data_IF_234114888417
#
_entry.id   IF_234114888417
#
_cell.length_a   1.000
_cell.length_b   1.000
_cell.length_c   1.000
_cell.angle_alpha   90.00
_cell.angle_beta   90.00
_cell.angle_gamma   90.00
#
_symmetry.space_group_name_H-M   'P 1'
#
loop_
_entity.id
_entity.type
_entity.pdbx_description
1 polymer ?
#
# COMPACT_ATOMS: atom_id res chain seq x y z
N UNK A 1 0.55 0.71 7.80
CA UNK A 1 1.13 1.77 7.07
C UNK A 1 2.12 1.36 6.20
N UNK A 2 2.64 1.98 4.97
CA UNK A 2 3.52 1.40 3.98
C UNK A 2 4.47 2.50 4.13
N UNK A 3 5.60 1.11 4.14
CA UNK A 3 7.41 1.96 4.60
C UNK A 3 7.99 1.77 3.11
N UNK A 4 7.61 0.53 1.73
CA UNK A 4 8.43 0.53 1.00
C UNK A 4 7.50 -0.34 0.00
N UNK A 5 7.46 -0.79 -1.26
CA UNK A 5 6.91 -1.51 -2.10
C UNK A 5 7.49 -2.93 -2.76
N UNK A 6 6.83 -3.55 -3.48
CA UNK A 6 6.92 -4.58 -4.55
C UNK A 6 6.45 -4.18 -5.53
N UNK A 7 6.69 -3.62 -6.71
CA UNK A 7 5.60 -3.97 -8.11
C UNK A 7 6.03 -4.32 -9.13
N UNK A 8 7.08 -5.44 -9.01
CA UNK A 8 7.83 -6.20 -9.83
C UNK A 8 6.72 -7.32 -10.80
N UNK A 9 5.38 -7.26 -10.11
CA UNK A 9 4.65 -8.10 -10.39
C UNK A 9 3.43 -7.40 -11.03
N UNK A 10 2.97 -6.21 -11.30
CA UNK A 10 2.33 -5.36 -11.92
C UNK A 10 3.23 -4.39 -13.36
N UNK A 11 2.65 -4.17 -14.26
CA UNK A 11 2.99 -3.17 -15.04
C UNK A 11 3.25 -2.09 -14.18
N UNK A 12 4.85 -1.64 -14.62
CA UNK A 12 4.44 -0.21 -14.05
C UNK A 12 4.32 1.05 -15.45
N UNK A 13 3.15 1.87 -14.61
CA UNK A 13 2.90 2.99 -15.27
C UNK A 13 3.44 3.80 -15.92
N UNK A 14 4.96 3.85 -15.93
CA UNK A 14 5.59 4.48 -16.72
C UNK A 14 6.53 4.11 -17.73
N UNK A 15 5.84 2.74 -18.29
CA UNK A 15 6.25 1.94 -19.64
C UNK A 15 5.52 2.57 -20.70
N UNK A 16 6.58 3.44 -21.41
CA UNK A 16 5.94 4.15 -22.92
C UNK A 16 6.68 5.36 -22.94
N UNK A 17 6.08 5.82 -23.99
CA UNK A 17 6.50 7.52 -24.13
C UNK A 17 6.82 8.30 -22.70
N UNK A 18 8.29 8.88 -22.30
CA UNK A 18 7.78 9.64 -21.20
C UNK A 18 7.00 10.89 -21.39
N UNK A 19 6.11 11.89 -20.70
CA UNK A 19 6.15 12.77 -20.47
C UNK A 19 6.48 13.38 -19.88
N UNK A 20 7.89 14.42 -20.02
CA UNK A 20 8.74 15.16 -19.67
C UNK A 20 7.96 16.74 -18.43
N UNK A 21 6.72 16.92 -19.14
CA UNK A 21 6.10 18.16 -18.27
C UNK A 21 5.73 17.69 -16.91
N UNK A 22 5.39 15.55 -16.39
CA UNK A 22 5.57 15.65 -15.73
C UNK A 22 6.53 15.55 -14.59
N UNK A 23 7.63 14.82 -15.47
CA UNK A 23 8.60 14.38 -14.50
C UNK A 23 9.86 13.71 -15.46
N UNK A 24 10.90 12.78 -14.65
CA UNK A 24 12.30 12.12 -15.46
C UNK A 24 11.84 11.01 -15.62
N UNK A 25 12.50 10.62 -16.65
CA UNK A 25 12.48 9.47 -17.33
C UNK A 25 12.71 8.13 -16.64
N UNK A 26 13.39 8.10 -15.61
CA UNK A 26 14.00 7.48 -14.68
C UNK A 26 13.96 7.91 -13.36
N UNK A 27 12.52 8.46 -12.47
CA UNK A 27 12.80 8.88 -11.16
C UNK A 27 13.35 7.80 -9.83
N UNK A 28 14.02 8.46 -9.14
CA UNK A 28 14.13 8.10 -7.81
C UNK A 28 13.13 7.63 -6.88
N UNK A 29 12.85 5.93 -6.68
CA UNK A 29 12.30 5.56 -6.18
C UNK A 29 12.67 5.21 -4.30
N UNK A 30 14.30 5.40 -4.37
CA UNK A 30 14.16 5.15 -2.73
C UNK A 30 13.52 5.51 -1.67
N UNK A 31 12.94 7.04 -1.91
CA UNK A 31 11.54 7.11 -0.20
C UNK A 31 10.16 7.68 -1.77
N UNK A 32 10.11 6.76 -2.25
CA UNK A 32 9.16 6.47 -3.00
C UNK A 32 7.81 6.67 -1.92
N UNK A 33 7.78 6.67 -0.36
CA UNK A 33 6.75 6.80 0.66
C UNK A 33 7.58 8.01 1.61
N UNK A 34 7.29 8.93 1.64
CA UNK A 34 8.13 10.07 2.34
C UNK A 34 8.59 10.14 3.75
N UNK A 35 9.57 9.97 4.59
CA UNK A 35 9.77 9.25 5.65
C UNK A 35 8.88 10.60 6.54
N UNK A 36 8.94 11.82 6.36
CA UNK A 36 8.30 12.95 6.73
C UNK A 36 6.68 12.46 7.02
N UNK A 37 5.86 11.90 6.05
CA UNK A 37 4.57 11.82 6.12
C UNK A 37 5.06 10.64 7.22
N UNK A 38 5.78 9.87 6.70
CA UNK A 38 5.41 8.39 7.37
C UNK A 38 5.75 8.72 9.14
N UNK A 39 6.33 9.76 9.33
CA UNK A 39 6.52 9.87 10.93
C UNK A 39 5.50 11.09 11.37
N UNK A 40 4.80 11.69 10.73
CA UNK A 40 3.58 12.37 10.84
C UNK A 40 2.34 11.08 11.21
N UNK A 41 2.43 9.81 10.25
CA UNK A 41 1.49 8.65 10.51
C UNK A 41 1.70 8.48 11.70
N UNK A 42 2.80 8.18 11.85
CA UNK A 42 3.08 7.15 13.56
C UNK A 42 2.56 7.76 14.36
N UNK A 43 2.69 9.54 14.71
CA UNK A 43 2.82 10.23 15.71
C UNK A 43 1.67 10.24 15.74
N UNK A 44 0.81 10.57 14.36
CA UNK A 44 -1.03 11.01 14.58
C UNK A 44 -1.78 9.72 15.20
N UNK A 45 -0.94 8.52 14.72
CA UNK A 45 -1.49 7.04 15.28
C UNK A 45 -1.65 6.97 16.70
N UNK A 46 -0.69 7.05 17.13
CA UNK A 46 -0.48 7.19 18.84
C UNK A 46 -1.41 8.36 19.49
N UNK A 47 -0.90 9.45 18.82
CA UNK A 47 -2.33 10.80 19.67
C UNK A 47 -3.98 10.29 19.02
N UNK A 48 -4.00 9.53 18.25
CA UNK A 48 -5.30 8.70 17.96
C UNK A 48 -5.75 7.53 19.21
N UNK A 49 -4.30 6.91 19.63
CA UNK A 49 -4.67 5.68 19.74
C UNK A 49 -4.55 4.78 19.28
N UNK A 50 -4.35 4.54 17.84
CA UNK A 50 -4.56 3.77 16.74
C UNK A 50 -3.96 3.12 16.51
N UNK A 51 -3.70 1.54 16.51
CA UNK A 51 -2.97 0.61 16.46
C UNK A 51 -2.32 0.48 14.69
N UNK A 52 -1.45 1.05 14.45
CA UNK A 52 -0.68 0.40 13.05
C UNK A 52 0.46 -0.01 13.26
N UNK A 53 0.21 -1.11 12.17
CA UNK A 53 1.47 -2.09 11.82
C UNK A 53 2.36 -1.17 10.42
N UNK A 54 3.38 -1.40 10.43
CA UNK A 54 4.46 -1.18 9.15
C UNK A 54 5.09 -2.06 8.55
N UNK A 55 4.96 -2.09 7.30
CA UNK A 55 5.63 -3.10 6.17
C UNK A 55 5.62 -2.72 4.68
N UNK A 56 6.22 -3.55 4.27
CA UNK A 56 6.42 -3.66 2.82
C UNK A 56 5.27 -3.92 1.77
N UNK A 57 4.11 -3.31 0.70
CA UNK A 57 3.52 -3.68 0.09
C UNK A 57 3.83 -4.57 -1.17
N UNK A 58 3.51 -5.79 -1.97
CA UNK A 58 3.31 -6.10 -2.82
C UNK A 58 2.15 -6.09 -3.50
N UNK A 59 2.72 -5.20 -4.66
CA UNK A 59 1.20 -5.20 -5.78
C UNK A 59 1.14 -6.56 -7.37
N UNK A 60 0.24 -6.92 -7.52
CA UNK A 60 -0.26 -8.07 -8.37
C UNK A 60 -1.45 -7.70 -9.14
N UNK A 61 -1.54 -8.16 -10.40
CA UNK A 61 -2.33 -7.72 -11.18
C UNK A 61 -3.78 -7.82 -10.96
N UNK A 62 -3.90 -8.89 -10.16
CA UNK A 62 -5.05 -9.47 -10.08
C UNK A 62 -5.91 -10.18 -11.81
N UNK A 63 -7.25 -10.26 -11.58
CA UNK A 63 -8.25 -10.13 -10.48
C UNK A 63 -8.33 -11.31 -9.64
N UNK A 64 -8.06 -12.24 -9.72
CA UNK A 64 -7.84 -13.76 -8.86
C UNK A 64 -7.01 -13.79 -7.81
N UNK A 65 -7.51 -13.67 -6.88
CA UNK A 65 -6.64 -13.95 -4.84
C UNK A 65 -5.56 -14.81 -5.44
N UNK A 66 -4.27 -14.48 -4.97
CA UNK A 66 -2.91 -15.18 -4.75
C UNK A 66 -3.30 -16.55 -4.22
N UNK A 67 -2.62 -17.90 -5.04
CA UNK A 67 -2.58 -18.98 -4.69
C UNK A 67 -1.77 -19.06 -2.91
N UNK A 68 -1.83 -19.85 -2.18
CA UNK A 68 -0.69 -20.03 -1.63
C UNK A 68 0.75 -20.38 -1.57
N UNK A 69 0.75 -20.76 -2.92
CA UNK A 69 2.48 -21.21 -3.20
C UNK A 69 3.21 -19.61 -3.86
N UNK A 70 2.48 -18.88 -4.08
CA UNK A 70 2.24 -17.18 -4.38
C UNK A 70 3.06 -16.15 -3.12
N UNK A 71 1.95 -16.97 -2.44
CA UNK A 71 1.88 -15.90 -0.78
C UNK A 71 3.42 -16.16 -0.44
N UNK A 72 3.48 -17.76 0.11
CA UNK A 72 4.84 -17.72 0.37
C UNK A 72 6.23 -17.33 -0.26
N UNK A 73 5.87 -17.64 -1.69
CA UNK A 73 6.81 -16.32 -2.70
C UNK A 73 6.87 -15.33 -1.91
N UNK A 74 6.30 -14.48 -2.22
CA UNK A 74 5.75 -13.39 -1.85
C UNK A 74 6.35 -12.75 -0.52
N UNK A 75 6.19 -13.49 0.85
CA UNK A 75 6.95 -13.37 2.09
C UNK A 75 8.29 -13.44 1.99
N UNK A 76 8.99 -14.67 1.58
CA UNK A 76 10.42 -14.84 0.78
C UNK A 76 11.22 -13.43 0.15
N UNK A 77 10.46 -13.05 -0.92
CA UNK A 77 10.91 -11.53 -1.23
C UNK A 77 10.76 -10.28 -0.39
N UNK A 78 10.40 -10.37 0.31
CA UNK A 78 9.97 -9.63 2.43
C UNK A 78 8.71 -8.90 2.09
N UNK A 79 7.47 -9.14 1.57
CA UNK A 79 6.62 -8.18 1.29
C UNK A 79 5.57 -8.93 2.98
N UNK A 80 4.88 -7.62 2.97
CA UNK A 80 4.27 -8.11 4.57
C UNK A 80 2.81 -7.69 4.50
N UNK A 81 2.34 -7.62 3.49
CA UNK A 81 0.56 -7.77 2.80
C UNK A 81 1.10 -7.47 0.95
N UNK A 82 -0.15 -7.91 0.46
CA UNK A 82 -0.59 -8.15 -1.04
C UNK A 82 -1.65 -7.59 -1.50
N UNK A 83 -1.63 -6.99 -2.76
CA UNK A 83 -2.39 -6.46 -2.91
C UNK A 83 -3.02 -5.92 -4.63
N UNK A 84 -3.97 -5.92 -5.22
CA UNK A 84 -3.89 -5.40 -7.00
C UNK A 84 -4.10 -3.55 -6.76
N UNK A 85 -3.84 -2.81 -5.95
CA UNK A 85 -3.60 -1.51 -6.29
C UNK A 85 -2.40 -0.75 -5.59
N UNK A 86 -2.16 0.20 -5.63
CA UNK A 86 -1.49 1.64 -4.34
C UNK A 86 0.11 1.60 -4.83
N UNK A 87 1.01 0.71 -5.11
CA UNK A 87 2.48 1.09 -6.18
C UNK A 87 2.36 1.43 -7.39
N UNK A 88 1.36 1.45 -8.17
CA UNK A 88 1.41 1.48 -9.45
C UNK A 88 0.87 3.37 -9.21
N UNK A 89 0.18 3.52 -8.31
CA UNK A 89 -0.49 5.41 -8.08
C UNK A 89 0.66 5.69 -7.32
N UNK A 90 1.87 5.19 -6.73
CA UNK A 90 2.86 5.70 -5.61
C UNK A 90 3.67 6.32 -6.78
N UNK A 91 4.20 5.23 -7.67
CA UNK A 91 5.16 5.47 -8.99
C UNK A 91 5.23 6.38 -9.46
N UNK A 92 3.57 6.63 -10.10
CA UNK A 92 3.41 8.02 -11.13
C UNK A 92 3.18 8.80 -10.27
N UNK A 93 2.62 9.42 -8.79
CA UNK A 93 2.88 10.16 -7.56
C UNK A 93 4.21 10.66 -7.73
N UNK A 94 5.02 9.79 -7.31
CA UNK A 94 6.86 9.64 -7.77
C UNK A 94 6.82 10.48 -8.95
N UNK A 95 6.74 10.32 -9.41
CA UNK A 95 7.26 10.71 -11.39
C UNK A 95 6.95 11.90 -10.83
N UNK A 96 5.49 12.47 -11.17
CA UNK A 96 4.89 13.93 -10.89
C UNK A 96 5.67 14.50 -9.79
N UNK A 97 6.39 14.15 -8.92
CA UNK A 97 7.10 14.89 -7.84
C UNK A 97 6.57 15.11 -6.40
N UNK A 98 5.16 14.39 -6.63
CA UNK A 98 4.11 14.86 -5.13
C UNK A 98 5.01 13.72 -4.24
N UNK A 99 4.91 14.21 -3.18
CA UNK A 99 4.74 13.38 -1.86
C UNK A 99 3.91 12.04 -1.30
N UNK A 100 4.44 10.63 -1.26
CA UNK A 100 3.45 9.78 -1.05
C UNK A 100 3.58 9.26 0.53
N UNK A 101 2.76 9.21 1.10
CA UNK A 101 2.51 8.43 1.64
C UNK A 101 1.16 7.31 1.69
N UNK A 102 1.57 6.32 2.22
CA UNK A 102 0.46 5.02 2.03
C UNK A 102 0.01 4.31 3.21
N UNK A 103 -1.49 4.02 3.40
CA UNK A 103 -2.18 3.60 4.42
C UNK A 103 -2.75 2.40 4.19
N UNK A 104 -2.44 1.03 4.41
CA UNK A 104 -3.78 -0.10 3.55
C UNK A 104 -4.44 -0.87 4.92
N UNK A 105 -5.87 -0.88 4.20
CA UNK A 105 -6.20 -1.57 5.29
C UNK A 105 -6.34 -3.03 5.16
N UNK A 106 -5.79 -3.85 6.22
CA UNK A 106 -5.25 -5.27 6.20
C UNK A 106 -6.88 -6.11 6.12
N UNK A 107 -7.80 -6.34 5.19
CA UNK A 107 -8.93 -7.23 5.66
C UNK A 107 -9.00 -8.83 6.03
N UNK A 108 -8.13 -9.28 5.06
CA UNK A 108 -7.96 -10.66 5.55
C UNK A 108 -6.59 -11.50 5.95
N UNK A 109 -5.92 -12.66 6.22
CA UNK A 109 -5.23 -12.93 6.11
C UNK A 109 -5.19 -13.99 4.64
N UNK A 110 -3.68 -13.65 4.18
CA UNK A 110 -3.65 -13.82 2.55
C UNK A 110 -3.85 -15.89 2.27
N UNK A 111 -3.91 -16.08 1.52
CA UNK A 111 -4.23 -17.24 0.70
C UNK A 111 -2.99 -18.66 1.39
N UNK A 112 -3.40 -19.36 2.23
CA UNK A 112 -3.09 -20.30 3.22
C UNK A 112 -2.32 -19.99 4.49
N UNK A 113 -2.10 -18.82 4.60
CA UNK A 113 -2.23 -18.43 5.59
C UNK A 113 -3.25 -18.94 7.31
N UNK A 114 -4.76 -18.54 6.53
CA UNK A 114 -5.64 -19.48 7.16
C UNK A 114 -6.17 -20.53 6.65
N UNK A 115 -7.10 -21.60 7.42
CA UNK A 115 -8.06 -22.27 6.51
C UNK A 115 -9.39 -22.09 5.73
N UNK A 116 -9.43 -20.78 6.14
CA UNK A 116 -11.06 -19.81 5.11
C UNK A 116 -10.72 -19.72 3.79
N UNK A 117 -11.82 -19.84 2.98
CA UNK A 117 -11.73 -19.41 1.57
C UNK A 117 -11.64 -17.89 1.66
N UNK A 118 -11.25 -17.16 0.89
CA UNK A 118 -10.88 -15.55 0.44
C UNK A 118 -12.13 -14.95 -0.32
N UNK A 119 -13.20 -14.24 -0.02
CA UNK A 119 -14.51 -13.86 -0.53
C UNK A 119 -14.20 -11.98 -0.52
N UNK A 120 -14.52 -11.54 -1.32
CA UNK A 120 -14.70 -9.92 -1.53
C UNK A 120 -15.60 -9.68 -0.48
N UNK A 121 -17.16 -10.41 -0.30
CA UNK A 121 -17.58 -9.54 0.75
C UNK A 121 -17.08 -10.00 2.11
N UNK A 122 -15.72 -10.49 2.72
CA UNK A 122 -15.55 -10.77 3.50
C UNK A 122 -14.81 -9.45 4.28
N UNK A 123 -14.08 -9.26 2.54
CA UNK A 123 -12.84 -7.58 2.51
C UNK A 123 -13.97 -6.21 2.62
N UNK A 124 -15.26 -6.36 1.88
CA UNK A 124 -15.84 -5.18 2.45
C UNK A 124 -16.85 -5.23 4.09
N UNK A 125 -17.08 -6.50 4.23
CA UNK A 125 -17.21 -6.13 5.76
C UNK A 125 -16.16 -5.91 6.79
N UNK A 126 -15.01 -6.51 6.67
CA UNK A 126 -13.96 -6.06 7.43
C UNK A 126 -13.51 -4.50 7.12
N UNK A 127 -13.54 -4.09 6.01
CA UNK A 127 -13.21 -2.94 5.79
C UNK A 127 -14.23 -1.79 6.49
N UNK A 128 -15.31 -1.94 6.05
CA UNK A 128 -16.60 -1.24 6.82
C UNK A 128 -16.61 -1.38 8.63
N UNK A 129 -16.17 -2.57 9.40
CA UNK A 129 -15.81 -2.29 10.26
C UNK A 129 -14.59 -1.41 10.76
N UNK A 130 -13.48 -1.04 9.97
CA UNK A 130 -12.79 -0.40 10.03
C UNK A 130 -12.87 0.87 9.54
N UNK A 131 -13.88 1.27 9.40
CA UNK A 131 -13.93 2.41 8.03
C UNK A 131 -13.92 3.69 9.21
N UNK A 132 -14.54 3.70 10.44
CA UNK A 132 -14.60 4.75 11.57
C UNK A 132 -13.11 5.75 11.77
N UNK A 133 -12.42 4.48 12.25
CA UNK A 133 -11.06 4.46 12.67
C UNK A 133 -9.79 4.76 11.36
N UNK A 134 -10.12 4.14 10.44
CA UNK A 134 -9.37 4.42 9.02
C UNK A 134 -9.60 5.94 9.07
N UNK A 135 -11.08 6.59 8.69
CA UNK A 135 -11.46 7.72 8.43
C UNK A 135 -10.99 8.49 9.21
N UNK A 136 -10.74 8.54 10.59
CA UNK A 136 -10.24 9.08 11.96
C UNK A 136 -9.01 9.17 11.69
N UNK A 137 -8.02 8.58 10.89
CA UNK A 137 -6.63 8.66 10.92
C UNK A 137 -6.54 9.31 9.97
N UNK A 138 -6.93 8.99 8.79
CA UNK A 138 -6.20 9.66 7.53
C UNK A 138 -6.91 11.29 7.88
N UNK A 139 -8.26 11.76 8.49
CA UNK A 139 -8.84 12.98 8.29
C UNK A 139 -7.39 14.05 9.41
N UNK A 140 -7.48 13.40 10.51
CA UNK A 140 -6.27 13.69 11.20
C UNK A 140 -4.66 13.91 10.69
N UNK A 141 -4.15 13.10 10.10
CA UNK A 141 -3.10 13.39 9.49
C UNK A 141 -3.01 14.35 8.35
N UNK A 142 -4.48 14.55 7.24
CA UNK A 142 -4.72 15.40 6.62
C UNK A 142 -4.30 16.62 6.73
N UNK A 143 -5.02 16.71 8.51
CA UNK A 143 -5.28 18.44 9.04
C UNK A 143 -3.64 19.08 9.62
N UNK A 144 -2.87 17.95 9.33
CA UNK A 144 -1.01 18.21 10.04
C UNK A 144 -0.40 18.74 8.67
N UNK A 145 -0.86 18.62 7.39
CA UNK A 145 -0.16 19.11 6.58
C UNK A 145 0.14 20.84 6.05
#
# INVERSE_FOLDING_TARGET
MITDQISSFAPSPLIGENVSELGDRFPDMTHIYDLKLQQLIRDTAKEEQIEIREGVYLQTTGPNFESPAEIRMYGLVGADAVGMSTACEAIAARHAGVRVCGISCISNMASGLSEEELSHLDVQTIANKRAEEFERLVTKVIGKF
#
